data_IF_557115378714
#
_entry.id   IF_557115378714
#
_cell.length_a   1.000
_cell.length_b   1.000
_cell.length_c   1.000
_cell.angle_alpha   90.00
_cell.angle_beta   90.00
_cell.angle_gamma   90.00
#
_symmetry.space_group_name_H-M   'P 1'
#
loop_
_entity.id
_entity.type
_entity.pdbx_description
1 polymer ?
#
# COMPACT_ATOMS: atom_id res chain seq x y z
N UNK A 1 -15.24 -7.13 -40.45
CA UNK A 1 -14.94 -5.93 -39.70
C UNK A 1 -14.81 -6.26 -38.21
N UNK A 2 -13.74 -6.97 -37.88
CA UNK A 2 -13.49 -7.37 -36.52
C UNK A 2 -12.47 -6.41 -35.90
N UNK A 3 -12.82 -5.12 -35.90
CA UNK A 3 -11.95 -4.11 -35.35
C UNK A 3 -12.01 -4.12 -33.82
N UNK A 4 -11.07 -3.40 -33.22
CA UNK A 4 -11.02 -3.30 -31.77
C UNK A 4 -12.09 -2.31 -31.30
N UNK A 5 -12.22 -1.23 -32.06
CA UNK A 5 -13.18 -0.19 -31.72
C UNK A 5 -14.57 -0.82 -31.58
N UNK A 6 -14.88 -1.71 -32.51
CA UNK A 6 -16.19 -2.35 -32.53
C UNK A 6 -16.43 -3.10 -31.23
N UNK A 7 -15.34 -3.59 -30.64
CA UNK A 7 -15.41 -4.32 -29.39
C UNK A 7 -15.70 -3.33 -28.25
N UNK A 8 -15.27 -2.09 -28.46
CA UNK A 8 -15.44 -1.05 -27.46
C UNK A 8 -16.94 -0.75 -27.31
N UNK A 9 -17.56 -0.46 -28.44
CA UNK A 9 -18.97 -0.13 -28.45
C UNK A 9 -19.81 -1.35 -28.03
N UNK A 10 -19.17 -2.50 -28.07
CA UNK A 10 -19.83 -3.74 -27.71
C UNK A 10 -20.04 -3.79 -26.19
N UNK A 11 -19.01 -3.37 -25.47
CA UNK A 11 -19.08 -3.33 -24.01
C UNK A 11 -20.03 -2.21 -23.59
N UNK A 12 -20.11 -1.19 -24.44
CA UNK A 12 -20.97 -0.06 -24.16
C UNK A 12 -22.36 -0.32 -24.75
N UNK A 13 -22.55 -1.54 -25.22
CA UNK A 13 -23.83 -1.93 -25.80
C UNK A 13 -24.54 -2.90 -24.84
N UNK A 14 -23.74 -3.64 -24.10
CA UNK A 14 -24.29 -4.61 -23.16
C UNK A 14 -24.31 -4.04 -21.74
N UNK A 15 -24.97 -4.78 -20.86
CA UNK A 15 -25.06 -4.37 -19.46
C UNK A 15 -23.76 -4.73 -18.73
N UNK A 16 -23.51 -4.01 -17.64
CA UNK A 16 -22.32 -4.23 -16.86
C UNK A 16 -22.21 -5.72 -16.50
N UNK A 17 -23.35 -6.28 -16.10
CA UNK A 17 -23.41 -7.68 -15.76
C UNK A 17 -22.84 -8.55 -16.89
N UNK A 18 -23.28 -8.24 -18.10
CA UNK A 18 -22.87 -9.00 -19.27
C UNK A 18 -21.35 -8.85 -19.44
N UNK A 19 -20.85 -7.70 -19.02
CA UNK A 19 -19.43 -7.42 -19.13
C UNK A 19 -18.67 -8.18 -18.05
N UNK A 20 -19.30 -8.27 -16.88
CA UNK A 20 -18.72 -9.00 -15.77
C UNK A 20 -18.56 -10.47 -16.16
N UNK A 21 -19.62 -11.02 -16.72
CA UNK A 21 -19.60 -12.39 -17.18
C UNK A 21 -18.44 -12.61 -18.16
N UNK A 22 -18.35 -11.71 -19.12
CA UNK A 22 -17.31 -11.79 -20.13
C UNK A 22 -15.94 -11.89 -19.44
N UNK A 23 -15.57 -10.81 -18.78
CA UNK A 23 -14.30 -10.76 -18.08
C UNK A 23 -14.10 -12.05 -17.28
N UNK A 24 -15.15 -12.42 -16.57
CA UNK A 24 -15.12 -13.63 -15.74
C UNK A 24 -14.75 -14.83 -16.62
N UNK A 25 -15.31 -14.86 -17.81
CA UNK A 25 -15.04 -15.94 -18.74
C UNK A 25 -13.56 -15.96 -19.08
N UNK A 26 -13.10 -14.87 -19.69
CA UNK A 26 -11.70 -14.76 -20.08
C UNK A 26 -10.78 -15.10 -18.91
N UNK A 27 -11.19 -14.66 -17.73
CA UNK A 27 -10.40 -14.91 -16.53
C UNK A 27 -9.98 -16.37 -16.47
N UNK A 28 -10.93 -17.25 -16.78
CA UNK A 28 -10.68 -18.67 -16.72
C UNK A 28 -9.89 -19.13 -17.95
N UNK A 29 -10.34 -18.67 -19.11
CA UNK A 29 -9.72 -19.07 -20.37
C UNK A 29 -8.24 -18.71 -20.32
N UNK A 30 -7.96 -17.42 -20.25
CA UNK A 30 -6.60 -16.94 -20.28
C UNK A 30 -5.91 -17.17 -18.94
N UNK A 31 -6.69 -17.63 -17.97
CA UNK A 31 -6.17 -17.91 -16.65
C UNK A 31 -6.34 -16.69 -15.74
N UNK A 32 -6.64 -16.97 -14.48
CA UNK A 32 -6.89 -15.92 -13.50
C UNK A 32 -5.57 -15.22 -13.18
N UNK A 33 -4.48 -15.91 -13.47
CA UNK A 33 -3.16 -15.37 -13.22
C UNK A 33 -2.82 -14.31 -14.27
N UNK A 34 -3.09 -14.64 -15.52
CA UNK A 34 -2.70 -13.78 -16.62
C UNK A 34 -3.74 -12.67 -16.79
N UNK A 35 -4.97 -13.01 -16.43
CA UNK A 35 -6.08 -12.08 -16.61
C UNK A 35 -6.24 -11.24 -15.35
N UNK A 36 -5.61 -11.70 -14.27
CA UNK A 36 -5.70 -11.02 -13.00
C UNK A 36 -5.60 -9.52 -13.22
N UNK A 37 -4.63 -9.13 -14.03
CA UNK A 37 -4.37 -7.72 -14.27
C UNK A 37 -5.60 -7.08 -14.93
N UNK A 38 -6.17 -7.81 -15.88
CA UNK A 38 -7.30 -7.30 -16.63
C UNK A 38 -8.52 -7.25 -15.73
N UNK A 39 -8.63 -8.25 -14.86
CA UNK A 39 -9.79 -8.38 -14.00
C UNK A 39 -9.85 -7.20 -13.04
N UNK A 40 -8.73 -6.93 -12.41
CA UNK A 40 -8.65 -5.87 -11.41
C UNK A 40 -8.70 -4.51 -12.11
N UNK A 41 -8.21 -4.50 -13.35
CA UNK A 41 -8.14 -3.26 -14.11
C UNK A 41 -9.54 -2.95 -14.67
N UNK A 42 -10.31 -4.00 -14.90
CA UNK A 42 -11.62 -3.86 -15.49
C UNK A 42 -12.68 -3.83 -14.39
N UNK A 43 -12.30 -4.35 -13.24
CA UNK A 43 -13.22 -4.46 -12.11
C UNK A 43 -13.97 -3.14 -11.90
N UNK A 44 -13.18 -2.03 -11.84
CA UNK A 44 -13.74 -0.72 -11.58
C UNK A 44 -14.48 -0.18 -12.81
N UNK A 45 -13.91 -0.46 -13.97
CA UNK A 45 -14.47 0.02 -15.22
C UNK A 45 -15.93 -0.42 -15.32
N UNK A 46 -16.17 -1.65 -14.89
CA UNK A 46 -17.50 -2.23 -15.00
C UNK A 46 -18.45 -1.58 -13.98
N UNK A 47 -17.95 -1.45 -12.76
CA UNK A 47 -18.76 -0.92 -11.67
C UNK A 47 -19.14 0.53 -11.97
N UNK A 48 -18.19 1.25 -12.54
CA UNK A 48 -18.37 2.67 -12.79
C UNK A 48 -19.63 2.87 -13.63
N UNK A 49 -19.87 1.92 -14.53
CA UNK A 49 -20.97 2.04 -15.48
C UNK A 49 -22.31 1.93 -14.74
N UNK A 50 -22.25 1.29 -13.58
CA UNK A 50 -23.46 1.12 -12.77
C UNK A 50 -23.61 2.30 -11.81
N UNK A 51 -22.60 3.15 -11.81
CA UNK A 51 -22.57 4.28 -10.88
C UNK A 51 -22.70 3.76 -9.45
N UNK A 52 -21.92 2.73 -9.16
CA UNK A 52 -21.95 2.12 -7.83
C UNK A 52 -20.53 2.05 -7.26
N UNK A 53 -19.78 3.11 -7.48
CA UNK A 53 -18.42 3.19 -6.97
C UNK A 53 -18.28 4.40 -6.04
N UNK A 54 -18.71 4.21 -4.80
CA UNK A 54 -18.57 5.24 -3.79
C UNK A 54 -17.43 4.89 -2.82
N UNK A 55 -16.72 5.94 -2.40
CA UNK A 55 -15.58 5.75 -1.52
C UNK A 55 -15.93 6.31 -0.14
N UNK A 56 -15.71 5.49 0.87
CA UNK A 56 -15.95 5.90 2.24
C UNK A 56 -14.61 6.09 2.96
N UNK A 57 -14.30 7.34 3.26
CA UNK A 57 -13.05 7.67 3.92
C UNK A 57 -13.34 8.07 5.37
N UNK A 58 -12.38 7.76 6.23
CA UNK A 58 -12.49 8.12 7.63
C UNK A 58 -11.56 9.30 7.93
N UNK A 59 -12.17 10.40 8.36
CA UNK A 59 -11.41 11.61 8.63
C UNK A 59 -11.03 11.64 10.12
N UNK A 60 -12.05 11.59 10.96
CA UNK A 60 -11.84 11.64 12.39
C UNK A 60 -12.70 10.58 13.07
N UNK A 61 -12.05 9.78 13.91
CA UNK A 61 -12.74 8.73 14.64
C UNK A 61 -13.68 9.38 15.67
N UNK A 62 -13.34 10.59 16.06
CA UNK A 62 -14.14 11.31 17.03
C UNK A 62 -13.85 10.81 18.46
N UNK A 63 -14.82 11.01 19.33
CA UNK A 63 -14.68 10.61 20.72
C UNK A 63 -15.23 9.19 20.90
N UNK A 64 -14.97 8.36 19.90
CA UNK A 64 -15.43 6.98 19.93
C UNK A 64 -14.51 6.11 19.07
N UNK A 65 -13.23 6.16 19.40
CA UNK A 65 -12.24 5.41 18.65
C UNK A 65 -12.54 3.91 18.76
N UNK A 66 -13.20 3.56 19.86
CA UNK A 66 -13.51 2.16 20.12
C UNK A 66 -14.48 1.65 19.05
N UNK A 67 -15.66 2.27 19.01
CA UNK A 67 -16.68 1.88 18.06
C UNK A 67 -16.12 1.95 16.64
N UNK A 68 -15.34 3.00 16.41
CA UNK A 68 -14.75 3.21 15.09
C UNK A 68 -13.92 1.99 14.71
N UNK A 69 -12.94 1.68 15.55
CA UNK A 69 -12.05 0.57 15.29
C UNK A 69 -12.88 -0.67 14.93
N UNK A 70 -14.01 -0.80 15.61
CA UNK A 70 -14.89 -1.93 15.38
C UNK A 70 -15.44 -1.87 13.95
N UNK A 71 -16.00 -0.70 13.62
CA UNK A 71 -16.56 -0.50 12.31
C UNK A 71 -15.51 -0.78 11.24
N UNK A 72 -14.30 -0.32 11.51
CA UNK A 72 -13.20 -0.50 10.58
C UNK A 72 -12.98 -2.00 10.35
N UNK A 73 -12.34 -2.63 11.32
CA UNK A 73 -12.02 -4.04 11.21
C UNK A 73 -13.26 -4.84 10.80
N UNK A 74 -14.41 -4.32 11.19
CA UNK A 74 -15.67 -4.98 10.91
C UNK A 74 -16.01 -4.89 9.41
N UNK A 75 -15.63 -3.76 8.82
CA UNK A 75 -15.93 -3.52 7.42
C UNK A 75 -14.84 -4.15 6.55
N UNK A 76 -13.68 -4.33 7.17
CA UNK A 76 -12.53 -4.89 6.46
C UNK A 76 -12.13 -6.24 7.05
N UNK A 77 -11.50 -6.19 8.21
CA UNK A 77 -11.05 -7.40 8.87
C UNK A 77 -9.53 -7.36 9.11
N UNK A 78 -8.99 -6.16 9.02
CA UNK A 78 -7.56 -5.97 9.23
C UNK A 78 -7.24 -6.17 10.70
N UNK A 79 -5.99 -6.56 10.95
CA UNK A 79 -5.53 -6.77 12.32
C UNK A 79 -5.80 -5.56 13.19
N UNK A 80 -6.10 -5.81 14.45
CA UNK A 80 -6.38 -4.75 15.39
C UNK A 80 -5.38 -3.61 15.19
N UNK A 81 -4.11 -3.99 15.11
CA UNK A 81 -3.04 -3.02 14.92
C UNK A 81 -3.29 -2.25 13.61
N UNK A 82 -3.24 -2.99 12.51
CA UNK A 82 -3.44 -2.38 11.21
C UNK A 82 -4.58 -1.36 11.25
N UNK A 83 -5.68 -1.79 11.85
CA UNK A 83 -6.86 -0.94 11.94
C UNK A 83 -6.52 0.32 12.73
N UNK A 84 -5.84 0.12 13.85
CA UNK A 84 -5.46 1.22 14.71
C UNK A 84 -4.66 2.25 13.90
N UNK A 85 -3.59 1.76 13.28
CA UNK A 85 -2.73 2.63 12.49
C UNK A 85 -3.57 3.33 11.43
N UNK A 86 -4.37 2.54 10.73
CA UNK A 86 -5.22 3.08 9.68
C UNK A 86 -5.97 4.30 10.20
N UNK A 87 -6.73 4.09 11.27
CA UNK A 87 -7.54 5.16 11.83
C UNK A 87 -6.62 6.32 12.23
N UNK A 88 -5.48 5.97 12.79
CA UNK A 88 -4.55 6.98 13.30
C UNK A 88 -3.87 7.69 12.13
N UNK A 89 -4.01 7.11 10.95
CA UNK A 89 -3.34 7.64 9.77
C UNK A 89 -4.36 8.38 8.89
N UNK A 90 -5.43 8.83 9.54
CA UNK A 90 -6.46 9.56 8.84
C UNK A 90 -5.84 10.73 8.06
N UNK A 91 -6.45 11.03 6.89
CA UNK A 91 -7.62 10.28 6.43
C UNK A 91 -7.21 8.90 5.91
N UNK A 92 -8.16 7.98 5.98
CA UNK A 92 -7.90 6.61 5.54
C UNK A 92 -9.15 6.06 4.85
N UNK A 93 -8.92 5.44 3.71
CA UNK A 93 -10.02 4.85 2.94
C UNK A 93 -10.52 3.61 3.67
N UNK A 94 -11.83 3.62 3.96
CA UNK A 94 -12.46 2.49 4.59
C UNK A 94 -12.88 1.47 3.51
N UNK A 95 -13.52 2.00 2.48
CA UNK A 95 -13.94 1.17 1.36
C UNK A 95 -13.73 1.94 0.05
N UNK A 96 -13.57 1.20 -1.02
CA UNK A 96 -13.35 1.80 -2.32
C UNK A 96 -14.16 1.08 -3.39
N UNK A 97 -14.98 1.86 -4.10
CA UNK A 97 -15.79 1.30 -5.16
C UNK A 97 -16.83 0.32 -4.62
N UNK A 98 -17.56 0.78 -3.62
CA UNK A 98 -18.59 -0.05 -3.01
C UNK A 98 -19.97 0.56 -3.29
N UNK A 99 -20.98 -0.28 -3.18
CA UNK A 99 -22.36 0.17 -3.40
C UNK A 99 -22.69 1.30 -2.43
N UNK A 100 -23.49 2.24 -2.92
CA UNK A 100 -23.89 3.39 -2.13
C UNK A 100 -24.51 2.90 -0.81
N UNK A 101 -25.40 1.93 -0.94
CA UNK A 101 -26.11 1.41 0.22
C UNK A 101 -25.10 1.00 1.29
N UNK A 102 -24.05 0.32 0.85
CA UNK A 102 -23.03 -0.16 1.75
C UNK A 102 -22.28 1.03 2.36
N UNK A 103 -21.96 1.98 1.50
CA UNK A 103 -21.22 3.16 1.92
C UNK A 103 -21.99 3.86 3.03
N UNK A 104 -23.28 4.06 2.78
CA UNK A 104 -24.12 4.79 3.72
C UNK A 104 -24.34 3.97 4.98
N UNK A 105 -24.22 2.65 4.83
CA UNK A 105 -24.48 1.74 5.93
C UNK A 105 -23.43 1.97 7.03
N UNK A 106 -22.18 1.96 6.61
CA UNK A 106 -21.08 2.18 7.55
C UNK A 106 -21.11 3.65 8.00
N UNK A 107 -21.38 4.53 7.06
CA UNK A 107 -21.42 5.96 7.34
C UNK A 107 -22.34 6.20 8.54
N UNK A 108 -23.55 5.69 8.43
CA UNK A 108 -24.54 5.88 9.47
C UNK A 108 -24.02 5.27 10.78
N UNK A 109 -23.25 4.20 10.64
CA UNK A 109 -22.70 3.53 11.79
C UNK A 109 -21.72 4.46 12.50
N UNK A 110 -20.91 5.13 11.70
CA UNK A 110 -19.92 6.07 12.23
C UNK A 110 -20.65 7.19 12.96
N UNK A 111 -21.71 7.68 12.33
CA UNK A 111 -22.48 8.77 12.90
C UNK A 111 -23.08 8.35 14.24
N UNK A 112 -23.63 7.14 14.26
CA UNK A 112 -24.22 6.61 15.47
C UNK A 112 -23.21 6.64 16.63
N UNK A 113 -21.95 6.40 16.28
CA UNK A 113 -20.90 6.39 17.28
C UNK A 113 -20.44 7.83 17.54
N UNK A 114 -20.55 8.65 16.52
CA UNK A 114 -20.15 10.05 16.63
C UNK A 114 -18.76 10.27 16.05
N UNK A 115 -18.62 9.95 14.76
CA UNK A 115 -17.35 10.09 14.08
C UNK A 115 -17.56 10.86 12.78
N UNK A 116 -16.46 11.41 12.27
CA UNK A 116 -16.51 12.18 11.04
C UNK A 116 -16.13 11.31 9.85
N UNK A 117 -17.06 11.17 8.92
CA UNK A 117 -16.83 10.35 7.75
C UNK A 117 -16.80 11.25 6.51
N UNK A 118 -16.29 10.68 5.42
CA UNK A 118 -16.22 11.40 4.16
C UNK A 118 -16.74 10.53 3.02
N UNK A 119 -17.66 11.11 2.25
CA UNK A 119 -18.23 10.40 1.11
C UNK A 119 -17.85 11.14 -0.17
N UNK A 120 -17.18 10.42 -1.05
CA UNK A 120 -16.74 11.00 -2.31
C UNK A 120 -16.82 9.94 -3.41
N UNK B 1 -23.21 -11.82 -34.70
CA UNK B 1 -22.68 -12.85 -33.83
C UNK B 1 -21.67 -12.24 -32.85
N UNK B 2 -22.20 -11.49 -31.90
CA UNK B 2 -21.36 -10.84 -30.90
C UNK B 2 -21.69 -11.42 -29.51
N UNK B 3 -21.42 -12.70 -29.37
CA UNK B 3 -21.66 -13.37 -28.09
C UNK B 3 -20.45 -13.20 -27.17
N UNK B 4 -20.70 -13.39 -25.88
CA UNK B 4 -19.65 -13.26 -24.89
C UNK B 4 -18.49 -14.18 -25.27
N UNK B 5 -18.83 -15.42 -25.60
CA UNK B 5 -17.82 -16.40 -25.93
C UNK B 5 -17.02 -15.94 -27.15
N UNK B 6 -17.77 -15.54 -28.17
CA UNK B 6 -17.15 -15.12 -29.42
C UNK B 6 -16.10 -14.04 -29.16
N UNK B 7 -16.32 -13.29 -28.10
CA UNK B 7 -15.42 -12.21 -27.74
C UNK B 7 -14.16 -12.80 -27.12
N UNK B 8 -14.35 -13.89 -26.39
CA UNK B 8 -13.22 -14.56 -25.75
C UNK B 8 -12.20 -14.97 -26.82
N UNK B 9 -12.70 -15.66 -27.84
CA UNK B 9 -11.83 -16.13 -28.90
C UNK B 9 -11.32 -14.95 -29.73
N UNK B 10 -11.95 -13.81 -29.53
CA UNK B 10 -11.58 -12.61 -30.27
C UNK B 10 -10.31 -12.02 -29.66
N UNK B 11 -10.24 -12.08 -28.34
CA UNK B 11 -9.08 -11.55 -27.62
C UNK B 11 -7.88 -12.46 -27.88
N UNK B 12 -8.17 -13.73 -28.11
CA UNK B 12 -7.12 -14.70 -28.35
C UNK B 12 -6.81 -14.75 -29.85
N UNK B 13 -7.38 -13.80 -30.57
CA UNK B 13 -7.17 -13.72 -32.01
C UNK B 13 -6.12 -12.66 -32.32
N UNK B 14 -6.05 -11.67 -31.44
CA UNK B 14 -5.10 -10.58 -31.61
C UNK B 14 -3.91 -10.73 -30.65
N UNK B 15 -2.90 -9.90 -30.88
CA UNK B 15 -1.70 -9.94 -30.06
C UNK B 15 -1.98 -9.27 -28.70
N UNK B 16 -1.06 -9.49 -27.77
CA UNK B 16 -1.19 -8.93 -26.45
C UNK B 16 -1.23 -7.40 -26.54
N UNK B 17 -0.32 -6.87 -27.33
CA UNK B 17 -0.23 -5.44 -27.52
C UNK B 17 -1.55 -4.88 -28.06
N UNK B 18 -2.10 -5.57 -29.05
CA UNK B 18 -3.34 -5.15 -29.67
C UNK B 18 -4.46 -5.16 -28.62
N UNK B 19 -4.29 -6.04 -27.64
CA UNK B 19 -5.27 -6.17 -26.59
C UNK B 19 -5.13 -5.00 -25.61
N UNK B 20 -3.88 -4.66 -25.33
CA UNK B 20 -3.59 -3.55 -24.45
C UNK B 20 -4.33 -2.30 -24.94
N UNK B 21 -4.32 -2.13 -26.26
CA UNK B 21 -5.01 -1.01 -26.88
C UNK B 21 -6.51 -1.12 -26.63
N UNK B 22 -7.03 -2.33 -26.78
CA UNK B 22 -8.43 -2.58 -26.54
C UNK B 22 -8.81 -2.07 -25.15
N UNK B 23 -8.24 -2.71 -24.14
CA UNK B 23 -8.54 -2.35 -22.77
C UNK B 23 -8.37 -0.84 -22.59
N UNK B 24 -7.32 -0.32 -23.21
CA UNK B 24 -6.99 1.10 -23.10
C UNK B 24 -8.12 1.94 -23.69
N UNK B 25 -8.65 1.47 -24.82
CA UNK B 25 -9.68 2.20 -25.53
C UNK B 25 -10.84 2.50 -24.58
N UNK B 26 -11.34 1.44 -23.96
CA UNK B 26 -12.46 1.57 -23.04
C UNK B 26 -12.18 2.65 -21.98
N UNK B 27 -11.00 2.56 -21.39
CA UNK B 27 -10.60 3.51 -20.37
C UNK B 27 -10.93 4.93 -20.81
N UNK B 28 -10.54 5.24 -22.04
CA UNK B 28 -10.76 6.56 -22.59
C UNK B 28 -12.23 6.74 -22.98
N UNK B 29 -12.74 5.75 -23.68
CA UNK B 29 -14.13 5.80 -24.14
C UNK B 29 -15.04 6.13 -22.97
N UNK B 30 -15.10 5.20 -22.03
CA UNK B 30 -15.93 5.38 -20.85
C UNK B 30 -15.33 6.43 -19.91
N UNK B 31 -14.15 6.90 -20.28
CA UNK B 31 -13.46 7.90 -19.48
C UNK B 31 -13.49 7.52 -17.99
N UNK B 32 -13.11 6.28 -17.72
CA UNK B 32 -13.08 5.79 -16.36
C UNK B 32 -11.65 5.90 -15.82
N UNK B 33 -11.03 7.04 -16.11
CA UNK B 33 -9.65 7.28 -15.68
C UNK B 33 -9.45 8.76 -15.37
N UNK B 34 -10.18 9.23 -14.37
CA UNK B 34 -10.08 10.63 -13.96
C UNK B 34 -11.12 10.91 -12.88
N UNK B 35 -10.78 10.52 -11.66
CA UNK B 35 -11.65 10.74 -10.52
C UNK B 35 -10.84 11.22 -9.33
N UNK B 36 -10.09 10.29 -8.75
CA UNK B 36 -9.27 10.60 -7.59
C UNK B 36 -7.93 9.88 -7.71
N UNK B 37 -7.96 8.57 -7.49
CA UNK B 37 -6.76 7.77 -7.54
C UNK B 37 -5.72 8.36 -6.58
N UNK B 38 -4.54 7.73 -6.59
CA UNK B 38 -3.46 8.18 -5.73
C UNK B 38 -2.36 8.79 -6.59
N UNK B 39 -1.50 9.56 -5.92
CA UNK B 39 -0.40 10.22 -6.62
C UNK B 39 0.63 9.18 -7.05
N UNK B 40 1.59 8.94 -6.17
CA UNK B 40 2.66 8.00 -6.47
C UNK B 40 3.44 8.49 -7.69
N UNK B 41 4.11 9.63 -7.51
CA UNK B 41 4.90 10.20 -8.58
C UNK B 41 6.39 9.94 -8.32
N UNK B 42 6.82 8.75 -8.71
CA UNK B 42 8.21 8.36 -8.51
C UNK B 42 9.07 8.97 -9.62
N UNK B 43 9.97 9.85 -9.21
CA UNK B 43 10.86 10.51 -10.16
C UNK B 43 11.99 9.56 -10.59
N UNK B 44 12.57 9.88 -11.79
CA UNK B 44 13.66 9.08 -12.32
C UNK B 44 14.97 9.37 -11.57
N UNK B 45 15.70 8.31 -11.30
CA UNK B 45 16.97 8.42 -10.59
C UNK B 45 17.72 9.64 -11.12
N UNK B 46 18.19 10.47 -10.19
CA UNK B 46 18.93 11.67 -10.55
C UNK B 46 20.08 11.89 -9.58
N UNK B 47 21.21 12.31 -10.13
CA UNK B 47 22.39 12.57 -9.33
C UNK B 47 22.01 13.49 -8.16
N UNK B 48 22.99 13.74 -7.30
CA UNK B 48 22.78 14.61 -6.15
C UNK B 48 22.19 13.79 -5.00
N UNK B 49 23.00 12.86 -4.51
CA UNK B 49 22.57 12.02 -3.41
C UNK B 49 22.99 12.66 -2.08
N UNK B 50 22.29 12.27 -1.02
CA UNK B 50 22.55 12.80 0.30
C UNK B 50 23.61 11.94 1.01
N UNK B 51 24.11 12.47 2.12
CA UNK B 51 25.10 11.76 2.90
C UNK B 51 24.71 11.81 4.38
N UNK B 52 23.65 11.09 4.70
CA UNK B 52 23.17 11.04 6.07
C UNK B 52 22.95 9.59 6.51
N UNK B 53 23.83 8.72 6.02
CA UNK B 53 23.75 7.31 6.34
C UNK B 53 25.10 6.81 6.86
N UNK B 54 25.33 7.06 8.14
CA UNK B 54 26.57 6.63 8.78
C UNK B 54 26.33 5.41 9.67
N UNK B 55 27.30 4.52 9.67
CA UNK B 55 27.21 3.30 10.47
C UNK B 55 28.25 3.35 11.59
N UNK B 56 27.78 3.07 12.79
CA UNK B 56 28.65 3.06 13.96
C UNK B 56 28.88 1.61 14.41
N UNK B 57 30.11 1.16 14.24
CA UNK B 57 30.46 -0.20 14.64
C UNK B 57 31.33 -0.15 15.90
N UNK B 58 31.18 -1.18 16.72
CA UNK B 58 31.95 -1.28 17.94
C UNK B 58 33.03 -2.36 17.77
N UNK B 59 34.27 -1.94 17.91
CA UNK B 59 35.40 -2.84 17.72
C UNK B 59 35.79 -3.43 19.08
N UNK B 60 36.16 -2.56 19.99
CA UNK B 60 36.60 -2.97 21.32
C UNK B 60 35.94 -2.09 22.38
N UNK B 61 35.32 -2.74 23.34
CA UNK B 61 34.68 -2.02 24.44
C UNK B 61 35.74 -1.35 25.29
N UNK B 62 36.94 -1.91 25.26
CA UNK B 62 38.04 -1.38 26.03
C UNK B 62 37.94 -1.80 27.49
N UNK B 63 38.58 -1.02 28.35
CA UNK B 63 38.58 -1.31 29.78
C UNK B 63 37.41 -0.58 30.45
N UNK B 64 36.28 -0.57 29.76
CA UNK B 64 35.09 0.09 30.27
C UNK B 64 33.85 -0.57 29.65
N UNK B 65 33.75 -1.87 29.83
CA UNK B 65 32.63 -2.62 29.30
C UNK B 65 31.33 -2.10 29.92
N UNK B 66 31.46 -1.57 31.13
CA UNK B 66 30.31 -1.08 31.86
C UNK B 66 29.69 0.09 31.10
N UNK B 67 30.49 1.14 30.95
CA UNK B 67 30.03 2.35 30.27
C UNK B 67 29.53 1.98 28.87
N UNK B 68 30.29 1.09 28.23
CA UNK B 68 29.95 0.66 26.88
C UNK B 68 28.52 0.09 26.88
N UNK B 69 28.32 -0.92 27.70
CA UNK B 69 27.04 -1.59 27.77
C UNK B 69 25.93 -0.54 27.89
N UNK B 70 26.22 0.50 28.65
CA UNK B 70 25.27 1.57 28.86
C UNK B 70 25.00 2.29 27.54
N UNK B 71 26.09 2.68 26.89
CA UNK B 71 25.99 3.37 25.62
C UNK B 71 25.18 2.53 24.64
N UNK B 72 25.45 1.23 24.66
CA UNK B 72 24.78 0.30 23.77
C UNK B 72 23.27 0.36 24.02
N UNK B 73 22.85 -0.28 25.10
CA UNK B 73 21.44 -0.33 25.43
C UNK B 73 20.82 1.06 25.37
N UNK B 74 21.66 2.05 25.63
CA UNK B 74 21.20 3.43 25.65
C UNK B 74 20.89 3.93 24.23
N UNK B 75 21.69 3.44 23.29
CA UNK B 75 21.55 3.88 21.91
C UNK B 75 20.49 3.01 21.22
N UNK B 76 20.27 1.84 21.79
CA UNK B 76 19.32 0.90 21.21
C UNK B 76 18.15 0.67 22.18
N UNK B 77 18.42 -0.09 23.22
CA UNK B 77 17.40 -0.41 24.21
C UNK B 77 17.23 -1.93 24.34
N UNK B 78 18.22 -2.65 23.86
CA UNK B 78 18.20 -4.10 23.93
C UNK B 78 18.37 -4.54 25.37
N UNK B 79 17.85 -5.72 25.67
CA UNK B 79 17.95 -6.27 27.02
C UNK B 79 19.41 -6.31 27.49
N UNK B 80 19.58 -6.09 28.78
CA UNK B 80 20.92 -6.10 29.38
C UNK B 80 21.72 -7.25 28.78
N UNK B 81 21.10 -8.43 28.76
CA UNK B 81 21.76 -9.61 28.24
C UNK B 81 22.15 -9.36 26.79
N UNK B 82 21.15 -9.17 25.95
CA UNK B 82 21.39 -8.95 24.53
C UNK B 82 22.59 -8.02 24.34
N UNK B 83 22.58 -6.93 25.08
CA UNK B 83 23.64 -5.94 24.97
C UNK B 83 24.97 -6.58 25.34
N UNK B 84 24.95 -7.32 26.45
CA UNK B 84 26.15 -7.98 26.93
C UNK B 84 26.72 -8.88 25.82
N UNK B 85 25.87 -9.76 25.33
CA UNK B 85 26.26 -10.70 24.29
C UNK B 85 26.83 -9.91 23.10
N UNK B 86 26.09 -8.89 22.70
CA UNK B 86 26.50 -8.07 21.57
C UNK B 86 27.97 -7.67 21.73
N UNK B 87 28.24 -6.99 22.83
CA UNK B 87 29.59 -6.50 23.09
C UNK B 87 30.55 -7.69 23.13
N UNK B 88 30.09 -8.77 23.73
CA UNK B 88 30.91 -9.96 23.89
C UNK B 88 31.16 -10.63 22.54
N UNK B 89 30.36 -10.23 21.57
CA UNK B 89 30.45 -10.81 20.23
C UNK B 89 31.14 -9.82 19.28
N UNK B 90 31.89 -8.90 19.88
CA UNK B 90 32.62 -7.91 19.10
C UNK B 90 33.45 -8.62 18.04
N UNK B 91 33.61 -7.94 16.87
CA UNK B 91 33.00 -6.63 16.69
C UNK B 91 31.49 -6.76 16.45
N UNK B 92 30.77 -5.68 16.77
CA UNK B 92 29.33 -5.68 16.63
C UNK B 92 28.87 -4.29 16.19
N UNK B 93 27.98 -4.28 15.21
CA UNK B 93 27.44 -3.04 14.70
C UNK B 93 26.49 -2.43 15.75
N UNK B 94 26.74 -1.17 16.07
CA UNK B 94 25.93 -0.47 17.04
C UNK B 94 24.69 0.10 16.35
N UNK B 95 24.95 0.83 15.27
CA UNK B 95 23.87 1.44 14.51
C UNK B 95 24.22 1.40 13.02
N UNK B 96 23.17 1.48 12.20
CA UNK B 96 23.36 1.45 10.77
C UNK B 96 22.45 2.50 10.10
N UNK B 97 23.08 3.37 9.33
CA UNK B 97 22.34 4.39 8.60
C UNK B 97 21.70 5.38 9.56
N UNK B 98 22.53 5.92 10.45
CA UNK B 98 22.07 6.90 11.42
C UNK B 98 22.69 8.26 11.11
N UNK B 99 22.07 9.29 11.64
CA UNK B 99 22.56 10.64 11.42
C UNK B 99 23.99 10.77 11.95
N UNK B 100 24.78 11.56 11.24
CA UNK B 100 26.17 11.77 11.62
C UNK B 100 26.23 12.29 13.06
N UNK B 101 25.38 13.26 13.35
CA UNK B 101 25.37 13.87 14.66
C UNK B 101 25.23 12.78 15.72
N UNK B 102 24.31 11.86 15.47
CA UNK B 102 24.05 10.78 16.41
C UNK B 102 25.27 9.86 16.49
N UNK B 103 25.82 9.57 15.33
CA UNK B 103 26.97 8.68 15.24
C UNK B 103 28.11 9.24 16.09
N UNK B 104 28.38 10.52 15.89
CA UNK B 104 29.48 11.17 16.58
C UNK B 104 29.16 11.34 18.06
N UNK B 105 27.86 11.39 18.35
CA UNK B 105 27.40 11.59 19.71
C UNK B 105 27.78 10.37 20.56
N UNK B 106 27.45 9.20 20.05
CA UNK B 106 27.78 7.96 20.72
C UNK B 106 29.29 7.74 20.68
N UNK B 107 29.86 8.04 19.52
CA UNK B 107 31.29 7.87 19.34
C UNK B 107 32.04 8.57 20.46
N UNK B 108 31.73 9.84 20.64
CA UNK B 108 32.39 10.65 21.66
C UNK B 108 32.15 10.02 23.02
N UNK B 109 30.99 9.42 23.17
CA UNK B 109 30.62 8.78 24.43
C UNK B 109 31.56 7.60 24.69
N UNK B 110 31.81 6.84 23.64
CA UNK B 110 32.70 5.69 23.74
C UNK B 110 34.09 6.16 24.12
N UNK B 111 34.52 7.23 23.47
CA UNK B 111 35.85 7.78 23.72
C UNK B 111 35.98 8.23 25.17
N UNK B 112 34.93 8.91 25.64
CA UNK B 112 34.90 9.39 27.01
C UNK B 112 35.13 8.23 27.98
N UNK B 113 34.61 7.07 27.61
CA UNK B 113 34.72 5.89 28.44
C UNK B 113 36.08 5.22 28.19
N UNK B 114 36.55 5.37 26.96
CA UNK B 114 37.83 4.79 26.57
C UNK B 114 37.62 3.48 25.82
N UNK B 115 36.89 3.57 24.71
CA UNK B 115 36.60 2.39 23.91
C UNK B 115 36.96 2.69 22.45
N UNK B 116 37.12 1.61 21.68
CA UNK B 116 37.45 1.74 20.28
C UNK B 116 36.21 1.62 19.41
N UNK B 117 35.93 2.69 18.67
CA UNK B 117 34.76 2.72 17.82
C UNK B 117 35.19 2.75 16.35
N UNK B 118 34.24 2.46 15.48
CA UNK B 118 34.50 2.48 14.05
C UNK B 118 33.40 3.25 13.31
N UNK B 119 33.84 4.18 12.47
CA UNK B 119 32.90 4.99 11.70
C UNK B 119 33.10 4.70 10.22
N UNK B 120 32.03 4.25 9.58
CA UNK B 120 32.06 3.94 8.17
C UNK B 120 30.71 4.31 7.53
#
# INVERSE_FOLDING_TARGET
SITKDQIIEAVAAMSVMDVVELISAMEEKFGVSAAAAVAVAAGPVEAAEEKTEFDVILKAAGANKVAVIKAVRGATGLGLKEAKDLVESAPAALKEGVSKDDAEALKKALEEAGAEVEVK
SITKDQIIEAVAAMSVMDVVELISAMEEKFGVSAAAAVAVAAGPVEAAEEKTEFDVILKAAGANKVAVIKAVRGATGLGLKEAKDLVESAPAALKEGVSKDDAEALKKALEEAGAEVEVK
#
